data_IF_974626015485
#
_entry.id   IF_974626015485
#
_cell.length_a   1.000
_cell.length_b   1.000
_cell.length_c   1.000
_cell.angle_alpha   90.00
_cell.angle_beta   90.00
_cell.angle_gamma   90.00
#
_symmetry.space_group_name_H-M   'P 1'
#
loop_
_entity.id
_entity.type
_entity.pdbx_description
1 polymer ?
#
# COMPACT_ATOMS: atom_id res chain seq x y z
N UNK A 1 7.15 29.67 50.91
CA UNK A 1 8.18 29.83 51.56
C UNK A 1 9.22 28.34 50.92
N UNK A 2 9.99 28.97 49.64
CA UNK A 2 11.09 29.87 49.06
C UNK A 2 10.74 29.97 47.43
N UNK A 3 11.11 30.48 47.01
CA UNK A 3 11.23 30.94 45.93
C UNK A 3 12.66 30.64 45.46
N UNK A 4 12.98 29.95 44.59
CA UNK A 4 14.70 29.94 43.91
C UNK A 4 14.00 30.47 42.58
N UNK A 5 14.48 31.99 42.00
CA UNK A 5 14.58 32.17 40.62
C UNK A 5 16.01 31.75 40.25
N UNK A 6 15.91 31.60 39.00
CA UNK A 6 17.24 31.55 37.98
C UNK A 6 17.20 32.78 37.03
N UNK A 7 18.42 33.11 37.55
CA UNK A 7 18.62 34.41 35.95
C UNK A 7 19.73 33.69 35.22
N UNK A 8 19.04 33.54 33.94
CA UNK A 8 19.91 33.91 32.49
C UNK A 8 20.91 35.40 32.19
N UNK A 9 21.83 34.61 32.35
CA UNK A 9 23.36 35.64 32.00
C UNK A 9 23.77 35.89 30.66
N UNK A 10 23.51 36.83 29.64
CA UNK A 10 23.38 36.69 28.21
C UNK A 10 25.06 37.91 28.28
N UNK A 11 25.91 36.71 27.66
CA UNK A 11 27.17 37.48 27.13
C UNK A 11 26.59 38.07 26.18
N UNK A 12 27.14 39.52 25.63
CA UNK A 12 26.97 39.67 24.44
C UNK A 12 28.60 40.08 24.00
N UNK A 13 29.51 39.35 23.13
CA UNK A 13 30.31 39.82 22.52
C UNK A 13 30.76 40.65 21.61
N UNK A 14 30.54 41.69 21.38
CA UNK A 14 31.04 42.67 20.44
C UNK A 14 32.17 42.71 19.40
N UNK A 15 31.88 42.71 18.27
CA UNK A 15 33.45 42.11 17.54
C UNK A 15 33.21 42.99 16.21
N UNK A 16 34.23 44.01 16.31
CA UNK A 16 34.74 45.20 15.60
C UNK A 16 35.01 44.82 13.91
N UNK A 17 34.24 45.66 13.03
CA UNK A 17 34.33 45.62 11.50
C UNK A 17 35.62 45.62 10.87
N UNK A 18 36.54 45.11 9.82
CA UNK A 18 37.46 45.31 9.63
C UNK A 18 37.13 45.63 7.28
N UNK A 19 36.64 46.40 7.01
CA UNK A 19 36.57 46.69 5.55
C UNK A 19 37.45 46.32 5.07
N UNK A 20 37.43 44.73 4.18
CA UNK A 20 38.22 44.84 2.72
C UNK A 20 37.48 44.42 2.09
N UNK A 21 36.88 45.66 0.72
CA UNK A 21 36.77 46.09 -0.39
C UNK A 21 37.50 44.99 -1.06
N UNK A 22 36.54 44.43 -1.63
CA UNK A 22 36.97 42.52 -3.02
C UNK A 22 35.97 43.41 -4.52
N UNK A 23 36.68 43.39 -5.23
CA UNK A 23 36.22 43.41 -6.44
C UNK A 23 34.89 42.50 -7.00
N UNK A 24 34.21 42.86 -7.64
CA UNK A 24 33.09 42.62 -8.77
C UNK A 24 33.69 41.87 -9.68
N UNK A 25 33.35 40.02 -9.49
CA UNK A 25 33.68 39.01 -10.22
C UNK A 25 32.17 38.76 -10.70
N UNK A 26 31.65 38.69 -11.76
CA UNK A 26 30.45 38.07 -12.51
C UNK A 26 30.21 36.94 -12.20
N UNK A 27 28.84 37.03 -11.96
CA UNK A 27 27.51 36.28 -12.19
C UNK A 27 27.98 34.86 -12.98
N UNK A 28 28.74 33.77 -12.57
CA UNK A 28 28.52 32.89 -13.51
C UNK A 28 27.18 31.99 -12.10
N UNK A 29 26.05 32.22 -12.41
CA UNK A 29 25.01 31.42 -12.11
C UNK A 29 25.76 30.09 -11.62
N UNK A 30 25.80 29.63 -10.50
CA UNK A 30 26.36 28.06 -10.41
C UNK A 30 25.17 27.14 -10.19
N UNK A 31 25.05 26.36 -11.35
CA UNK A 31 24.15 25.55 -11.48
C UNK A 31 24.43 24.77 -10.00
N UNK A 32 23.11 24.92 -8.42
CA UNK A 32 22.95 24.18 -7.68
C UNK A 32 22.86 22.41 -8.07
N UNK A 33 23.82 21.86 -7.14
CA UNK A 33 23.90 20.57 -6.82
C UNK A 33 22.72 19.62 -7.22
N UNK A 34 22.23 18.82 -7.56
CA UNK A 34 21.19 18.11 -7.54
C UNK A 34 20.91 17.71 -5.88
N UNK A 35 19.89 18.03 -5.24
CA UNK A 35 19.95 17.77 -4.26
C UNK A 35 18.90 16.30 -4.07
N UNK A 36 18.82 15.16 -3.59
CA UNK A 36 18.42 13.89 -3.14
C UNK A 36 17.76 13.90 -1.60
N UNK A 37 16.26 13.44 -2.06
CA UNK A 37 15.52 13.24 -0.31
C UNK A 37 14.70 12.17 0.04
N UNK A 38 14.70 11.44 0.59
CA UNK A 38 13.51 10.35 0.90
C UNK A 38 13.31 10.04 2.60
N UNK A 39 13.66 11.15 3.48
CA UNK A 39 12.88 11.61 4.67
C UNK A 39 12.09 12.07 4.79
N UNK A 40 10.73 11.21 4.41
CA UNK A 40 9.25 11.85 4.55
C UNK A 40 8.37 10.34 4.49
N UNK A 41 7.53 10.68 4.62
CA UNK A 41 6.21 9.33 4.84
C UNK A 41 6.41 8.66 3.77
N UNK A 42 6.43 7.23 3.47
CA UNK A 42 6.88 6.20 2.45
C UNK A 42 7.55 6.63 1.59
N UNK A 43 8.39 7.41 1.86
CA UNK A 43 10.04 7.69 1.05
C UNK A 43 11.12 7.00 1.59
N UNK A 44 11.52 6.18 0.27
CA UNK A 44 12.58 4.96 0.22
C UNK A 44 13.19 5.15 -0.83
N UNK A 45 14.76 5.73 -0.91
CA UNK A 45 16.36 4.67 -1.81
C UNK A 45 17.03 4.84 -0.84
N UNK A 46 17.92 3.65 -1.14
CA UNK A 46 19.12 3.52 -0.42
C UNK A 46 20.40 5.01 -0.57
N UNK A 47 20.58 4.83 -1.68
CA UNK A 47 21.36 5.67 -2.10
C UNK A 47 21.46 6.05 -3.69
N UNK A 48 20.95 7.11 -3.65
CA UNK A 48 21.31 8.11 -5.15
C UNK A 48 22.10 9.07 -4.98
N UNK A 49 22.94 9.44 -6.05
CA UNK A 49 23.80 10.49 -6.40
C UNK A 49 24.34 11.19 -7.50
N UNK A 50 24.21 12.80 -8.17
CA UNK A 50 25.07 12.62 -9.18
C UNK A 50 26.26 12.30 -9.35
N UNK A 51 26.47 10.97 -10.34
CA UNK A 51 27.86 10.65 -10.99
C UNK A 51 28.43 11.28 -12.04
N UNK A 52 27.80 12.52 -12.53
CA UNK A 52 27.85 13.02 -13.56
C UNK A 52 27.06 14.33 -14.20
N UNK A 53 26.97 15.26 -14.74
CA UNK A 53 26.09 16.52 -14.79
C UNK A 53 24.84 16.01 -14.76
N UNK A 54 23.95 16.03 -14.20
CA UNK A 54 22.38 15.73 -14.81
C UNK A 54 22.15 13.89 -15.15
N UNK A 55 23.33 13.08 -14.45
CA UNK A 55 22.99 12.01 -14.47
C UNK A 55 23.24 11.33 -13.26
N UNK A 56 21.63 10.84 -12.45
CA UNK A 56 22.19 10.09 -11.31
C UNK A 56 22.37 8.64 -11.12
N UNK A 57 23.07 7.97 -10.75
CA UNK A 57 23.61 6.86 -10.27
C UNK A 57 22.99 6.17 -8.78
N UNK A 58 22.25 5.11 -8.60
CA UNK A 58 21.98 4.32 -7.41
C UNK A 58 21.39 3.14 -7.40
N UNK A 59 20.89 2.77 -6.55
CA UNK A 59 20.11 1.47 -5.93
C UNK A 59 18.76 2.16 -5.26
N UNK A 60 17.28 1.06 -5.14
CA UNK A 60 16.41 1.06 -3.75
C UNK A 60 17.14 0.58 -2.75
N UNK A 61 16.61 0.62 -1.59
CA UNK A 61 16.58 -0.03 -0.63
C UNK A 61 15.79 -1.20 -0.12
N UNK A 62 17.03 -2.16 -0.50
CA UNK A 62 16.89 -3.41 0.15
C UNK A 62 16.47 -3.95 1.34
N UNK A 63 15.20 -4.65 1.71
CA UNK A 63 15.03 -5.39 2.62
C UNK A 63 14.91 -6.81 2.78
N UNK A 64 16.23 -7.53 3.97
CA UNK A 64 16.05 -7.93 4.03
C UNK A 64 14.96 -8.60 5.41
N UNK A 65 14.12 -9.86 5.23
CA UNK A 65 13.28 -10.50 6.25
C UNK A 65 14.04 -10.97 7.42
N UNK A 66 13.59 -10.40 8.59
CA UNK A 66 14.24 -11.30 9.99
C UNK A 66 14.19 -12.68 10.11
N UNK A 67 13.30 -13.40 10.18
CA UNK A 67 12.70 -14.85 10.20
C UNK A 67 13.24 -15.51 8.71
N UNK A 68 13.56 -15.26 7.38
CA UNK A 68 14.15 -15.63 6.54
C UNK A 68 15.38 -15.42 5.36
N UNK A 69 15.27 -16.04 4.47
CA UNK A 69 16.42 -15.37 3.55
C UNK A 69 16.16 -14.45 2.34
N UNK A 70 14.78 -13.78 2.82
CA UNK A 70 14.38 -12.90 1.46
C UNK A 70 14.53 -11.48 1.70
N UNK A 71 15.00 -11.20 0.39
CA UNK A 71 15.46 -9.89 0.41
C UNK A 71 14.43 -8.97 -0.51
N UNK A 72 13.47 -8.13 -0.29
CA UNK A 72 13.01 -7.23 -0.85
C UNK A 72 13.44 -6.20 -1.28
N UNK A 73 13.23 -5.16 -2.89
CA UNK A 73 14.03 -4.21 -3.18
C UNK A 73 12.97 -3.47 -4.08
N UNK A 74 11.97 -3.48 -4.26
CA UNK A 74 11.37 -2.74 -5.61
C UNK A 74 10.92 -1.80 -5.46
N UNK A 75 10.61 -1.49 -3.90
CA UNK A 75 9.92 -0.11 -4.06
C UNK A 75 11.19 1.11 -4.03
N UNK A 76 11.06 2.43 -4.64
CA UNK A 76 11.94 3.42 -4.07
C UNK A 76 10.57 5.00 -4.45
N UNK A 77 10.81 5.66 -3.48
CA UNK A 77 10.02 7.40 -3.37
C UNK A 77 10.86 8.21 -3.24
N UNK A 78 11.23 9.42 -3.79
CA UNK A 78 12.47 10.17 -3.51
C UNK A 78 12.01 11.50 -4.15
N UNK A 79 12.43 12.44 -3.92
CA UNK A 79 12.55 13.96 -4.05
C UNK A 79 13.77 14.47 -4.56
N UNK A 80 13.61 15.06 -5.55
CA UNK A 80 14.77 15.57 -6.79
C UNK A 80 14.34 16.98 -6.20
N UNK A 81 15.49 18.08 -6.21
CA UNK A 81 15.67 20.07 -5.99
C UNK A 81 16.49 20.45 -7.01
N UNK A 82 16.30 21.32 -7.42
CA UNK A 82 17.52 21.62 -8.27
C UNK A 82 17.50 20.82 -9.76
N UNK A 83 15.99 21.01 -10.08
CA UNK A 83 15.94 19.94 -11.22
C UNK A 83 15.06 21.11 -12.26
N UNK A 84 14.46 22.15 -12.13
CA UNK A 84 13.98 22.62 -13.23
C UNK A 84 14.81 22.94 -14.34
N UNK A 85 14.36 22.50 -15.72
CA UNK A 85 14.45 22.59 -17.09
C UNK A 85 15.58 21.48 -17.45
N UNK A 86 16.57 20.99 -16.69
CA UNK A 86 16.85 19.89 -16.82
C UNK A 86 16.94 18.26 -17.41
N UNK A 87 17.55 18.23 -18.08
CA UNK A 87 17.03 17.01 -18.92
C UNK A 87 18.15 15.89 -17.66
N UNK A 88 17.21 15.48 -16.89
CA UNK A 88 18.05 14.16 -15.86
C UNK A 88 17.58 12.48 -16.24
N UNK A 89 18.73 12.34 -16.31
CA UNK A 89 18.97 10.59 -16.25
C UNK A 89 18.94 9.97 -14.85
N UNK A 90 18.42 8.65 -14.79
CA UNK A 90 18.68 8.39 -13.11
C UNK A 90 18.56 6.74 -13.90
N UNK A 91 20.04 5.97 -13.29
CA UNK A 91 19.86 4.58 -13.39
C UNK A 91 19.78 4.10 -11.56
N UNK A 92 19.08 3.11 -11.70
CA UNK A 92 18.65 2.51 -10.39
C UNK A 92 20.05 1.06 -11.21
N UNK A 93 20.17 0.35 -10.10
CA UNK A 93 20.98 -0.86 -10.17
C UNK A 93 20.85 -1.61 -8.90
N UNK A 94 20.89 -3.06 -8.70
CA UNK A 94 20.74 -4.25 -7.90
C UNK A 94 19.17 -4.02 -7.63
N UNK A 95 18.80 -4.56 -8.91
CA UNK A 95 16.81 -4.54 -9.37
C UNK A 95 16.94 -6.58 -9.18
N UNK A 96 17.20 -6.58 -8.24
CA UNK A 96 16.89 -8.03 -8.13
C UNK A 96 17.11 -8.44 -6.68
N UNK A 97 16.45 -9.53 -6.19
CA UNK A 97 16.00 -9.86 -4.71
C UNK A 97 16.07 -11.54 -4.62
N UNK A 98 15.30 -12.19 -3.07
CA UNK A 98 15.14 -12.86 -2.64
C UNK A 98 13.55 -13.37 -2.52
N UNK A 99 13.32 -14.27 -3.06
CA UNK A 99 11.48 -14.83 -2.32
C UNK A 99 11.66 -15.93 -2.42
N UNK A 100 11.48 -16.60 -1.17
CA UNK A 100 10.88 -18.14 -0.68
C UNK A 100 12.73 -18.65 -1.35
N UNK A 101 13.69 -18.50 -1.36
CA UNK A 101 14.89 -19.00 -1.43
C UNK A 101 14.79 -18.80 -3.01
N UNK A 102 14.42 -18.32 -3.76
CA UNK A 102 14.56 -18.25 -5.58
C UNK A 102 14.83 -16.60 -5.57
N UNK A 103 15.38 -16.54 -6.76
CA UNK A 103 15.42 -15.08 -7.26
C UNK A 103 14.02 -14.55 -7.61
N UNK A 104 14.16 -12.93 -7.07
CA UNK A 104 13.09 -11.99 -6.80
C UNK A 104 13.25 -11.09 -8.20
N UNK A 105 12.68 -11.32 -9.36
CA UNK A 105 12.78 -10.44 -10.54
C UNK A 105 11.45 -9.52 -10.84
N UNK A 106 11.03 -8.57 -10.25
CA UNK A 106 9.87 -7.58 -10.35
C UNK A 106 9.43 -6.46 -11.45
N UNK A 107 11.02 -5.84 -12.02
CA UNK A 107 11.37 -5.49 -13.08
C UNK A 107 11.24 -6.13 -14.29
N UNK A 108 10.24 -5.17 -15.21
CA UNK A 108 10.20 -5.39 -16.80
C UNK A 108 10.50 -4.33 -17.51
N UNK A 109 10.61 -5.02 -18.80
CA UNK A 109 10.54 -3.66 -19.89
C UNK A 109 9.41 -2.82 -19.64
N UNK A 110 8.17 -3.10 -19.06
CA UNK A 110 6.80 -2.59 -19.04
C UNK A 110 7.23 -1.68 -17.75
N UNK A 111 7.92 -1.89 -16.61
CA UNK A 111 8.06 -0.75 -15.52
C UNK A 111 8.25 0.51 -16.25
N UNK A 112 7.60 1.62 -15.85
CA UNK A 112 7.61 2.91 -16.04
C UNK A 112 7.59 3.36 -14.45
N UNK A 113 8.32 4.26 -13.82
CA UNK A 113 8.17 4.97 -13.11
C UNK A 113 7.27 6.20 -13.07
N UNK A 114 6.73 6.69 -12.01
CA UNK A 114 5.80 7.94 -12.04
C UNK A 114 6.30 8.94 -11.36
N UNK A 115 6.13 10.18 -11.54
CA UNK A 115 6.60 11.36 -10.99
C UNK A 115 5.65 12.78 -10.75
N UNK A 116 5.59 13.43 -9.99
CA UNK A 116 4.53 14.14 -9.28
C UNK A 116 5.47 15.77 -8.73
N UNK A 117 4.91 16.62 -8.73
CA UNK A 117 5.16 17.78 -8.39
C UNK A 117 4.61 18.39 -7.25
N UNK A 118 3.40 17.94 -6.59
CA UNK A 118 2.77 17.94 -5.63
C UNK A 118 2.34 16.40 -4.76
N UNK A 119 2.66 15.81 -5.43
CA UNK A 119 2.43 14.14 -4.33
C UNK A 119 1.11 13.72 -4.89
N UNK A 120 0.39 14.70 -5.80
CA UNK A 120 -1.22 14.33 -6.09
C UNK A 120 -1.35 13.73 -7.27
N UNK A 121 -0.82 14.84 -8.35
CA UNK A 121 -0.94 14.58 -9.59
C UNK A 121 0.10 13.85 -10.48
N UNK A 122 0.07 12.52 -10.57
CA UNK A 122 1.10 11.74 -11.44
C UNK A 122 1.03 11.38 -12.86
N UNK A 123 2.14 11.40 -12.94
CA UNK A 123 2.47 11.49 -14.63
C UNK A 123 3.56 10.29 -14.73
N UNK A 124 3.60 9.41 -16.00
CA UNK A 124 4.37 8.49 -16.01
C UNK A 124 5.63 9.01 -16.71
N UNK A 125 6.90 8.15 -16.43
CA UNK A 125 8.02 8.73 -16.93
C UNK A 125 8.47 7.50 -18.17
N UNK A 126 8.47 7.91 -19.15
CA UNK A 126 8.12 7.30 -20.83
C UNK A 126 9.82 6.83 -21.65
N UNK A 127 10.38 7.12 -21.20
CA UNK A 127 11.96 7.01 -21.88
C UNK A 127 12.39 6.48 -20.57
N UNK A 128 12.31 4.86 -20.65
CA UNK A 128 12.73 4.00 -19.64
C UNK A 128 13.56 2.76 -20.33
N UNK A 129 14.55 2.06 -20.27
CA UNK A 129 15.19 1.47 -20.70
C UNK A 129 15.07 0.30 -19.28
N UNK A 130 14.99 -1.02 -19.41
CA UNK A 130 15.16 -2.48 -18.48
C UNK A 130 16.06 -2.84 -19.19
N UNK A 131 17.44 -3.54 -18.23
CA UNK A 131 17.95 -4.40 -18.49
C UNK A 131 18.37 -5.00 -17.71
N UNK A 132 17.45 -6.52 -18.08
CA UNK A 132 17.49 -7.35 -17.40
C UNK A 132 18.70 -8.49 -17.13
N UNK A 133 20.03 -8.39 -17.59
CA UNK A 133 21.13 -8.83 -17.72
C UNK A 133 22.04 -8.38 -16.06
N UNK A 134 21.74 -6.90 -16.30
CA UNK A 134 22.67 -6.15 -15.50
C UNK A 134 21.34 -6.05 -14.41
N UNK A 135 20.18 -6.30 -14.53
CA UNK A 135 19.44 -6.01 -13.24
C UNK A 135 19.18 -4.60 -12.95
N UNK A 136 19.47 -3.57 -13.89
CA UNK A 136 18.94 -1.84 -13.80
C UNK A 136 17.89 -1.55 -14.91
N UNK A 137 17.69 -0.45 -14.31
CA UNK A 137 16.55 0.61 -14.49
C UNK A 137 17.13 1.59 -14.92
N UNK A 138 17.21 2.39 -16.27
CA UNK A 138 17.48 3.50 -16.62
C UNK A 138 16.37 4.94 -17.33
N UNK A 139 15.89 5.41 -16.80
CA UNK A 139 14.94 6.63 -17.17
C UNK A 139 15.61 8.00 -17.49
N UNK A 140 14.57 8.82 -17.87
CA UNK A 140 14.83 10.28 -18.47
C UNK A 140 13.76 10.83 -18.23
N UNK A 141 13.83 12.17 -18.02
CA UNK A 141 12.87 13.11 -17.91
C UNK A 141 13.53 14.38 -18.09
N UNK A 142 12.67 15.48 -18.37
CA UNK A 142 12.92 17.31 -18.66
C UNK A 142 11.57 17.54 -17.40
N UNK A 143 12.17 18.25 -16.35
CA UNK A 143 11.28 18.17 -15.24
C UNK A 143 10.65 19.96 -15.10
N UNK A 144 9.69 20.76 -15.00
CA UNK A 144 9.20 22.01 -15.36
C UNK A 144 9.62 22.36 -13.90
N UNK A 145 9.56 22.26 -12.85
CA UNK A 145 9.33 22.74 -11.68
C UNK A 145 11.13 22.71 -10.75
N UNK A 146 11.40 22.98 -10.24
CA UNK A 146 12.76 22.92 -9.19
C UNK A 146 12.46 21.38 -8.17
N UNK A 147 11.74 21.19 -7.69
CA UNK A 147 11.62 19.60 -6.87
C UNK A 147 10.45 19.25 -7.36
N UNK A 148 10.47 17.70 -7.89
CA UNK A 148 9.90 16.72 -8.31
C UNK A 148 9.92 15.21 -7.35
N UNK A 149 9.04 14.58 -7.20
CA UNK A 149 9.16 13.49 -6.45
C UNK A 149 8.19 12.35 -7.60
N UNK A 150 9.64 11.52 -7.51
CA UNK A 150 9.78 10.10 -8.20
C UNK A 150 9.17 8.67 -7.44
N UNK A 151 8.44 8.43 -7.74
CA UNK A 151 8.34 6.56 -7.32
C UNK A 151 8.04 5.65 -8.39
N UNK A 152 8.71 4.73 -7.67
CA UNK A 152 8.06 3.35 -8.78
C UNK A 152 6.62 3.19 -9.44
N UNK A 153 5.77 3.41 -8.57
CA UNK A 153 4.58 3.30 -8.67
C UNK A 153 3.61 4.21 -7.76
N UNK A 154 2.28 4.67 -8.28
CA UNK A 154 1.87 5.67 -7.78
C UNK A 154 1.15 5.54 -6.25
N UNK A 155 2.45 6.12 -5.37
CA UNK A 155 2.37 5.89 -3.75
C UNK A 155 0.47 6.58 -3.05
N UNK A 156 0.73 5.59 -2.24
CA UNK A 156 -0.42 5.38 -1.35
C UNK A 156 0.14 5.28 0.51
N UNK A 157 0.53 6.71 0.73
CA UNK A 157 0.92 7.29 2.22
C UNK A 157 0.55 6.69 3.12
N UNK A 158 1.00 6.84 4.32
CA UNK A 158 0.57 6.16 5.53
C UNK A 158 -0.53 7.43 5.92
N UNK A 159 -0.16 8.76 5.10
CA UNK A 159 -0.77 9.66 5.78
C UNK A 159 -1.93 10.23 4.54
N UNK A 160 -1.97 9.61 3.24
CA UNK A 160 -3.56 9.81 2.49
C UNK A 160 -4.49 8.72 3.03
N UNK A 161 -3.82 7.62 3.41
CA UNK A 161 -4.50 6.59 4.21
C UNK A 161 -5.39 7.10 5.68
N UNK A 162 -4.85 8.00 6.48
CA UNK A 162 -5.86 8.36 7.36
C UNK A 162 -6.41 9.50 6.89
N UNK A 163 -5.84 10.58 5.66
CA UNK A 163 -6.79 11.65 5.07
C UNK A 163 -8.32 10.59 4.41
N UNK A 164 -7.76 9.60 3.97
CA UNK A 164 -9.43 8.76 3.57
C UNK A 164 -9.93 8.78 4.64
N UNK A 165 -9.35 7.80 6.11
CA UNK A 165 -10.21 7.24 6.80
C UNK A 165 -11.08 8.93 7.69
N UNK A 166 -10.19 9.99 8.16
CA UNK A 166 -10.60 10.95 8.09
C UNK A 166 -11.78 11.57 7.56
N UNK A 167 -11.94 11.44 5.68
CA UNK A 167 -12.73 11.62 5.29
C UNK A 167 -14.05 11.34 5.28
N UNK A 168 -14.02 10.00 6.02
CA UNK A 168 -15.26 9.62 5.85
C UNK A 168 -15.98 9.39 7.06
N UNK A 169 -14.89 9.94 8.50
CA UNK A 169 -15.67 10.31 9.89
C UNK A 169 -17.25 11.04 9.57
N UNK A 170 -17.61 10.37 10.55
CA UNK A 170 -19.14 10.54 11.15
C UNK A 170 -20.43 10.33 9.73
N UNK A 171 -19.92 9.62 9.05
CA UNK A 171 -21.07 9.22 8.06
C UNK A 171 -22.39 8.16 8.47
N UNK A 172 -22.88 8.23 8.46
CA UNK A 172 -24.06 7.63 9.03
C UNK A 172 -23.94 6.03 8.92
N UNK A 173 -23.48 5.83 7.63
CA UNK A 173 -23.30 4.03 7.45
C UNK A 173 -22.18 3.67 7.98
N UNK A 174 -21.29 4.40 8.67
CA UNK A 174 -20.00 4.36 8.64
C UNK A 174 -19.49 3.83 10.48
N UNK A 175 -18.80 3.19 10.72
CA UNK A 175 -18.32 3.26 12.45
C UNK A 175 -16.79 3.01 12.25
N UNK A 176 -15.67 3.62 12.62
CA UNK A 176 -14.85 3.33 12.90
C UNK A 176 -14.13 2.84 14.26
N UNK A 177 -13.39 1.46 14.29
CA UNK A 177 -12.90 0.81 15.65
C UNK A 177 -11.46 0.91 15.68
N UNK A 178 -10.67 0.82 16.49
CA UNK A 178 -9.04 0.98 16.79
C UNK A 178 -8.99 -1.10 16.77
N UNK A 179 -8.55 -2.07 16.43
CA UNK A 179 -8.34 -2.93 16.36
C UNK A 179 -6.83 -3.21 17.88
N UNK A 180 -6.07 -2.47 17.43
CA UNK A 180 -5.11 -2.52 18.05
C UNK A 180 -3.61 -1.77 17.47
N UNK A 181 -2.56 -1.60 17.74
CA UNK A 181 -1.59 -0.99 17.71
C UNK A 181 -0.17 -1.51 17.04
N UNK A 182 0.54 -1.48 15.98
CA UNK A 182 1.60 -1.34 15.58
C UNK A 182 2.79 -1.54 16.68
N UNK A 183 4.01 -2.11 16.36
CA UNK A 183 4.98 -1.41 17.49
C UNK A 183 5.44 -0.35 17.76
N UNK A 184 5.29 0.31 16.76
CA UNK A 184 5.56 1.93 16.14
C UNK A 184 4.18 3.01 16.78
N UNK A 185 3.69 2.03 17.77
CA UNK A 185 2.15 2.83 17.99
C UNK A 185 1.28 3.39 17.19
N UNK A 186 1.09 2.95 15.98
CA UNK A 186 0.23 3.64 14.84
C UNK A 186 -1.61 2.69 14.85
N UNK A 187 -1.90 3.06 14.66
CA UNK A 187 -3.49 2.46 15.05
C UNK A 187 -3.62 1.44 13.69
N UNK A 188 -4.51 0.41 13.90
CA UNK A 188 -5.27 -0.67 12.74
C UNK A 188 -6.25 -0.34 12.70
N UNK A 189 -6.86 0.17 11.82
CA UNK A 189 -8.60 0.63 12.19
C UNK A 189 -9.57 -0.72 11.21
N UNK A 190 -10.47 -0.77 12.03
CA UNK A 190 -11.59 -1.53 11.00
C UNK A 190 -12.82 -0.51 11.06
N UNK A 191 -13.33 -0.90 9.56
CA UNK A 191 -14.06 0.18 9.15
C UNK A 191 -14.79 -0.52 9.52
N UNK A 192 -16.63 -0.49 9.70
CA UNK A 192 -17.66 -1.38 9.35
C UNK A 192 -18.53 -0.22 8.63
N UNK A 193 -18.98 -0.70 7.57
CA UNK A 193 -20.38 0.06 6.53
C UNK A 193 -21.61 -0.86 6.29
N UNK A 194 -22.51 -0.47 6.91
CA UNK A 194 -23.84 -1.02 6.89
C UNK A 194 -24.71 0.03 6.92
N UNK A 195 -25.95 0.00 6.42
CA UNK A 195 -27.16 0.54 7.02
C UNK A 195 -27.71 0.20 8.02
N UNK A 196 -27.50 0.63 9.62
CA UNK A 196 -27.85 0.40 10.68
C UNK A 196 -30.08 0.56 10.93
N UNK A 197 -30.52 0.99 10.18
CA UNK A 197 -31.80 1.15 9.84
C UNK A 197 -32.15 -0.28 9.73
N UNK A 198 -31.45 -0.93 8.91
CA UNK A 198 -31.77 -2.58 8.92
C UNK A 198 -31.58 -3.23 9.94
N UNK A 199 -31.77 -4.70 10.63
CA UNK A 199 -31.34 -5.25 10.99
C UNK A 199 -30.24 -6.03 10.84
N UNK A 200 -29.11 -6.61 11.18
CA UNK A 200 -27.95 -7.26 10.98
C UNK A 200 -28.31 -8.77 10.55
N UNK A 201 -29.58 -8.89 11.51
CA UNK A 201 -29.75 -10.65 11.03
C UNK A 201 -30.63 -11.09 10.10
N UNK A 202 -29.01 -11.63 8.81
CA UNK A 202 -29.52 -11.99 7.36
C UNK A 202 -28.78 -11.68 6.54
N UNK A 203 -28.19 -10.20 7.40
CA UNK A 203 -27.46 -9.60 6.20
C UNK A 203 -25.64 -10.24 5.96
N UNK A 204 -25.70 -10.18 5.00
CA UNK A 204 -23.98 -11.04 5.04
C UNK A 204 -22.72 -10.29 5.92
N UNK A 205 -21.81 -11.26 5.84
CA UNK A 205 -20.40 -10.22 6.62
C UNK A 205 -19.17 -10.41 5.52
N UNK A 206 -19.29 -9.24 5.08
CA UNK A 206 -17.88 -9.15 4.16
C UNK A 206 -16.41 -8.90 5.25
N UNK A 207 -15.59 -9.33 4.91
CA UNK A 207 -13.90 -8.89 5.63
C UNK A 207 -12.99 -8.91 4.69
N UNK A 208 -12.25 -7.29 4.24
CA UNK A 208 -11.66 -6.92 3.34
C UNK A 208 -10.63 -6.54 3.84
N UNK A 209 -9.45 -6.99 3.97
CA UNK A 209 -8.22 -6.49 3.75
C UNK A 209 -7.40 -5.89 2.84
N UNK A 210 -6.13 -4.71 3.32
CA UNK A 210 -5.67 -3.93 1.88
C UNK A 210 -4.09 -3.58 2.68
N UNK A 211 -3.01 -3.52 1.99
CA UNK A 211 -1.92 -3.16 2.23
C UNK A 211 -1.64 -3.85 3.55
N UNK A 212 -1.39 -5.33 3.39
CA UNK A 212 -0.67 -5.66 3.89
C UNK A 212 0.89 -6.25 3.44
N UNK A 213 0.91 -6.01 2.79
CA UNK A 213 2.72 -5.90 2.19
C UNK A 213 2.42 -4.55 1.73
N UNK A 214 3.49 -3.78 2.70
CA UNK A 214 3.70 -2.00 2.05
C UNK A 214 3.86 -1.45 0.79
N UNK A 215 4.45 -2.26 0.30
CA UNK A 215 4.75 -1.55 -1.31
C UNK A 215 3.62 -1.98 -2.35
N UNK A 216 2.61 -2.59 -1.57
CA UNK A 216 1.63 -2.80 -2.62
C UNK A 216 0.61 -1.77 -3.07
N UNK A 217 0.90 -0.68 -3.13
CA UNK A 217 -0.06 0.79 -2.76
C UNK A 217 -1.41 0.48 -3.59
N UNK A 218 -1.50 0.15 -4.83
CA UNK A 218 -2.53 -0.17 -5.39
C UNK A 218 -3.87 -0.34 -4.50
N UNK A 219 -3.65 -1.26 -3.15
CA UNK A 219 -4.46 -1.86 -2.47
C UNK A 219 -5.19 -1.03 -1.62
N UNK A 220 -4.76 0.38 -1.25
CA UNK A 220 -4.82 1.96 -1.10
C UNK A 220 -5.64 2.16 -1.58
N UNK A 221 -6.03 2.76 -2.85
CA UNK A 221 -6.50 3.21 -3.74
C UNK A 221 -7.81 2.14 -4.41
N UNK A 222 -7.84 0.83 -3.91
CA UNK A 222 -8.95 -0.01 -3.90
C UNK A 222 -10.02 0.07 -2.77
N UNK A 223 -9.44 0.26 -1.64
CA UNK A 223 -9.96 0.36 -0.46
C UNK A 223 -10.65 2.05 -0.15
N UNK A 224 -10.09 2.91 -0.97
CA UNK A 224 -10.95 4.08 -1.20
C UNK A 224 -11.50 4.06 -1.71
N UNK A 225 -11.84 3.33 -3.45
CA UNK A 225 -12.47 3.53 -4.15
C UNK A 225 -13.83 2.42 -3.89
N UNK A 226 -13.64 1.61 -3.25
CA UNK A 226 -14.45 0.57 -2.23
C UNK A 226 -15.21 1.74 -0.89
N UNK A 227 -14.80 2.02 -0.31
CA UNK A 227 -15.12 3.25 0.70
C UNK A 227 -16.44 4.53 -0.36
N UNK A 228 -15.02 5.04 -0.99
CA UNK A 228 -16.04 5.63 -1.56
C UNK A 228 -17.49 5.18 -2.56
N UNK A 229 -17.65 3.94 -3.07
CA UNK A 229 -18.81 3.73 -3.30
C UNK A 229 -19.96 3.76 -2.42
N UNK A 230 -19.44 3.02 -1.49
CA UNK A 230 -20.67 1.96 0.19
C UNK A 230 -20.88 3.10 0.84
N UNK A 231 -19.85 4.10 0.19
CA UNK A 231 -20.74 5.29 1.33
C UNK A 231 -21.69 6.59 0.47
N UNK A 232 -21.72 6.32 -0.23
CA UNK A 232 -22.63 7.10 -1.69
C UNK A 232 -23.76 7.06 -1.63
N UNK A 233 -24.62 7.85 -2.19
CA UNK A 233 -25.75 7.69 -2.53
C UNK A 233 -26.39 7.19 -3.46
N UNK A 234 -25.43 6.24 -4.28
CA UNK A 234 -25.94 5.17 -5.59
C UNK A 234 -26.72 4.16 -5.10
N UNK A 235 -28.05 3.96 -5.46
CA UNK A 235 -28.67 2.81 -5.35
C UNK A 235 -28.26 1.58 -5.04
N UNK A 236 -27.40 1.13 -5.82
CA UNK A 236 -26.48 -0.43 -5.88
C UNK A 236 -25.66 -0.28 -4.14
N UNK A 237 -25.25 1.74 -3.50
CA UNK A 237 -24.35 1.14 -2.95
C UNK A 237 -25.05 1.10 -1.32
N UNK A 238 -26.63 1.54 -1.48
CA UNK A 238 -27.52 1.72 -0.17
C UNK A 238 -28.55 0.00 -0.34
N UNK A 239 -28.40 -0.84 -1.82
CA UNK A 239 -28.77 -2.47 -1.40
C UNK A 239 -27.43 -3.41 -0.84
N UNK A 240 -25.99 -2.92 -1.42
CA UNK A 240 -25.17 -3.30 -0.54
C UNK A 240 -24.77 -3.34 0.84
N UNK A 241 -25.29 -2.13 1.43
CA UNK A 241 -25.54 -1.72 2.40
C UNK A 241 -26.50 -2.34 3.51
N UNK A 242 -27.90 -2.50 3.02
CA UNK A 242 -29.10 -3.28 3.39
C UNK A 242 -28.25 -4.44 3.45
N UNK A 243 -27.88 -5.41 2.52
CA UNK A 243 -27.78 -6.59 2.23
C UNK A 243 -26.37 -6.99 3.18
N UNK A 244 -25.48 -6.34 3.44
CA UNK A 244 -23.82 -6.76 3.52
C UNK A 244 -24.02 -5.59 5.46
N UNK A 245 -22.90 -6.32 5.91
CA UNK A 245 -22.06 -5.62 6.53
C UNK A 245 -20.36 -5.83 6.41
N UNK A 246 -19.91 -4.76 5.64
CA UNK A 246 -18.42 -4.60 5.05
C UNK A 246 -17.48 -4.59 6.64
N UNK A 247 -16.85 -5.03 6.96
CA UNK A 247 -15.42 -5.09 7.85
C UNK A 247 -14.36 -4.87 7.26
N UNK A 248 -13.57 -3.73 7.17
CA UNK A 248 -12.27 -3.39 5.81
C UNK A 248 -11.59 -3.06 6.69
N UNK A 249 -10.45 -3.38 6.69
CA UNK A 249 -8.91 -2.62 6.91
C UNK A 249 -7.96 -2.51 5.89
N UNK A 250 -8.20 -0.82 5.91
CA UNK A 250 -7.71 0.03 4.74
C UNK A 250 -6.36 -0.10 4.30
N UNK A 251 -5.50 -0.30 5.71
CA UNK A 251 -3.91 -0.58 5.63
C UNK A 251 -3.29 -1.04 6.87
N UNK A 252 -3.43 -2.87 6.22
CA UNK A 252 -3.20 -3.83 7.58
C UNK A 252 -1.41 -3.49 8.14
N UNK A 253 -0.50 -2.77 7.40
CA UNK A 253 0.97 -2.78 7.75
C UNK A 253 0.86 -1.03 7.64
N UNK A 254 0.65 -0.37 8.85
CA UNK A 254 0.83 1.05 8.91
C UNK A 254 2.76 1.41 8.61
N UNK A 255 3.62 0.38 9.84
CA UNK A 255 4.47 0.63 9.93
C UNK A 255 5.39 0.32 8.61
N UNK A 256 5.38 -0.35 7.65
CA UNK A 256 5.60 -0.57 6.59
C UNK A 256 5.53 0.43 5.25
N UNK A 257 4.04 0.62 5.68
CA UNK A 257 3.66 1.73 4.41
C UNK A 257 3.97 3.11 4.51
N UNK A 258 4.82 3.42 6.06
CA UNK A 258 5.10 4.63 6.88
C UNK A 258 6.96 4.88 6.43
N UNK A 259 7.09 3.82 6.56
CA UNK A 259 8.86 3.45 5.97
C UNK A 259 9.20 3.23 4.87
N UNK A 260 8.20 3.13 4.12
CA UNK A 260 8.05 3.02 2.26
C UNK A 260 9.29 1.27 2.08
N UNK A 261 8.79 0.50 2.79
CA UNK A 261 9.45 -1.05 2.89
C UNK A 261 7.75 -1.87 1.93
N UNK A 262 8.83 -2.29 1.11
CA UNK A 262 8.63 -3.17 0.02
C UNK A 262 7.27 -4.09 -0.10
N UNK A 263 7.79 -4.77 1.42
CA UNK A 263 7.00 -6.22 1.35
C UNK A 263 6.75 -6.37 3.27
N UNK A 264 7.79 -5.90 4.05
CA UNK A 264 7.47 -6.56 5.41
C UNK A 264 6.85 -5.44 6.24
N UNK A 265 6.61 -5.29 7.24
CA UNK A 265 6.42 -4.47 8.54
C UNK A 265 7.84 -3.51 9.40
N UNK A 266 7.06 -2.62 10.17
CA UNK A 266 8.57 -2.03 10.64
C UNK A 266 9.38 -3.24 10.88
N UNK A 267 9.15 -4.30 11.48
CA UNK A 267 10.14 -5.17 11.74
C UNK A 267 10.67 -6.13 11.11
N UNK A 268 10.48 -5.93 10.21
CA UNK A 268 10.90 -6.64 9.03
C UNK A 268 10.66 -8.11 8.75
N UNK A 269 9.22 -8.17 9.52
CA UNK A 269 8.73 -9.83 9.11
C UNK A 269 7.33 -9.47 7.72
N UNK A 270 7.46 -10.73 7.17
CA UNK A 270 6.19 -10.83 6.59
C UNK A 270 5.02 -11.15 6.91
N UNK A 271 3.84 -10.53 7.09
CA UNK A 271 2.89 -10.33 7.82
C UNK A 271 1.84 -11.23 7.43
N UNK A 272 1.85 -11.51 5.94
CA UNK A 272 1.00 -12.60 5.33
C UNK A 272 2.03 -14.11 5.19
N UNK A 273 2.84 -14.50 6.05
CA UNK A 273 3.61 -15.80 6.49
C UNK A 273 3.47 -16.21 8.16
N UNK A 274 2.79 -15.17 8.77
CA UNK A 274 2.52 -15.21 10.04
C UNK A 274 1.34 -15.72 10.98
N UNK A 275 0.21 -15.91 9.58
CA UNK A 275 -1.08 -16.53 10.07
C UNK A 275 -1.24 -17.82 10.93
N UNK A 276 -0.50 -18.82 10.39
CA UNK A 276 -0.42 -20.04 11.15
C UNK A 276 -0.18 -20.16 12.55
N UNK A 277 0.57 -19.01 13.18
CA UNK A 277 1.02 -19.24 14.57
C UNK A 277 -0.11 -19.33 15.56
N UNK A 278 0.20 -20.25 16.18
CA UNK A 278 -0.74 -20.29 17.46
C UNK A 278 -0.11 -19.59 18.46
N UNK A 279 -1.05 -18.39 19.16
CA UNK A 279 -0.89 -17.54 19.91
C UNK A 279 -0.96 -18.44 21.38
N UNK A 280 -1.10 -19.70 21.25
CA UNK A 280 -1.29 -20.43 22.88
C UNK A 280 -0.24 -20.98 23.20
N UNK A 281 1.16 -21.28 21.99
CA UNK A 281 2.46 -21.91 22.00
C UNK A 281 3.40 -20.45 22.46
N UNK A 282 3.45 -20.68 24.07
CA UNK A 282 4.60 -19.45 24.70
C UNK A 282 6.07 -20.27 24.04
N UNK A 283 6.20 -21.06 23.27
CA UNK A 283 7.42 -21.17 22.76
C UNK A 283 8.02 -20.39 21.73
N UNK A 284 7.04 -19.91 20.50
CA UNK A 284 7.08 -19.51 19.85
C UNK A 284 7.48 -17.80 19.64
N UNK A 285 7.92 -17.16 18.85
CA UNK A 285 8.23 -15.64 18.47
C UNK A 285 6.49 -15.01 19.05
N UNK A 286 6.70 -13.85 19.54
CA UNK A 286 5.44 -13.01 19.63
C UNK A 286 5.07 -12.56 18.39
N UNK A 287 4.20 -13.04 17.75
CA UNK A 287 3.95 -12.80 16.50
C UNK A 287 3.45 -11.00 16.55
N UNK A 288 3.88 -10.82 15.21
CA UNK A 288 3.48 -9.50 14.82
C UNK A 288 2.05 -8.78 15.16
N UNK A 289 2.08 -7.36 15.78
CA UNK A 289 1.19 -7.17 17.06
C UNK A 289 -0.20 -6.72 15.58
N UNK A 290 0.30 -6.78 14.05
CA UNK A 290 -1.22 -6.65 13.21
C UNK A 290 -1.83 -8.01 13.01
N UNK A 291 -0.73 -9.20 13.04
CA UNK A 291 -1.69 -10.20 12.62
C UNK A 291 -2.39 -10.66 13.67
N UNK A 292 -1.45 -10.23 15.01
CA UNK A 292 -2.49 -10.96 16.91
C UNK A 292 -3.35 -9.78 17.19
N UNK A 293 -3.58 -8.45 16.35
CA UNK A 293 -5.00 -7.87 16.86
C UNK A 293 -5.94 -8.01 15.72
N UNK A 294 -5.88 -8.63 14.20
CA UNK A 294 -6.59 -9.01 13.53
C UNK A 294 -7.03 -10.81 13.99
N UNK A 295 -6.27 -11.28 14.39
CA UNK A 295 -6.72 -12.70 15.01
C UNK A 295 -7.52 -13.05 15.98
N UNK A 296 -7.33 -12.09 17.08
CA UNK A 296 -8.29 -11.85 18.51
C UNK A 296 -9.60 -11.30 18.12
N UNK A 297 -9.36 -10.15 16.96
CA UNK A 297 -10.90 -9.77 16.71
C UNK A 297 -11.49 -10.76 15.86
N UNK A 298 -11.15 -11.56 15.19
CA UNK A 298 -12.03 -12.52 14.65
C UNK A 298 -12.52 -14.03 15.46
N UNK A 299 -11.45 -13.96 16.34
CA UNK A 299 -11.79 -15.09 17.45
C UNK A 299 -13.02 -14.12 18.23
N UNK A 300 -13.27 -13.28 18.85
CA UNK A 300 -14.21 -12.61 19.34
C UNK A 300 -15.12 -12.04 18.49
N UNK A 301 -15.13 -11.93 17.56
CA UNK A 301 -16.31 -11.90 16.59
C UNK A 301 -17.17 -13.47 16.95
N UNK A 302 -16.94 -14.13 16.06
CA UNK A 302 -16.90 -15.49 15.91
C UNK A 302 -17.94 -16.29 17.58
N UNK A 303 -17.22 -16.12 18.45
CA UNK A 303 -17.76 -15.92 19.48
C UNK A 303 -19.08 -15.84 19.90
N UNK A 304 -19.67 -14.26 19.40
CA UNK A 304 -20.75 -14.22 19.41
C UNK A 304 -22.29 -14.86 18.64
N UNK A 305 -21.22 -15.68 17.93
CA UNK A 305 -22.38 -16.85 17.45
C UNK A 305 -22.42 -16.55 15.44
N UNK A 306 -21.80 -15.26 15.27
CA UNK A 306 -21.75 -14.49 13.94
C UNK A 306 -20.80 -15.13 13.09
N UNK A 307 -21.23 -15.29 11.81
CA UNK A 307 -19.97 -15.33 10.88
C UNK A 307 -19.87 -15.18 9.45
N UNK A 308 -18.32 -14.79 9.59
CA UNK A 308 -17.86 -14.20 8.41
C UNK A 308 -18.42 -14.95 7.03
N UNK A 309 -19.11 -14.39 6.09
CA UNK A 309 -19.38 -15.13 4.98
C UNK A 309 -18.73 -15.19 3.99
N UNK A 310 -17.41 -14.33 3.73
CA UNK A 310 -17.08 -14.10 2.71
C UNK A 310 -15.44 -13.47 3.37
N UNK A 311 -14.65 -13.51 3.02
CA UNK A 311 -13.09 -12.94 2.71
C UNK A 311 -12.16 -12.04 1.89
N UNK A 312 -11.60 -10.83 1.44
CA UNK A 312 -10.87 -11.03 0.34
C UNK A 312 -9.78 -9.99 0.80
N UNK A 313 -8.29 -10.44 0.72
CA UNK A 313 -7.19 -9.98 1.11
C UNK A 313 -6.51 -9.51 -0.28
N UNK A 314 -6.57 -8.31 -0.67
CA UNK A 314 -6.39 -6.99 -1.59
C UNK A 314 -4.94 -7.07 -1.85
N UNK A 315 -4.30 -8.12 -2.85
CA UNK A 315 -2.95 -7.65 -2.96
C UNK A 315 -2.34 -7.33 -4.40
N UNK A 316 -0.99 -7.02 -4.52
CA UNK A 316 -0.78 -6.85 -6.15
C UNK A 316 0.32 -7.67 -6.95
N UNK A 317 0.39 -8.22 -7.71
CA UNK A 317 0.94 -8.76 -8.30
C UNK A 317 3.17 -8.06 -8.92
N UNK A 318 3.04 -6.85 -8.36
CA UNK A 318 3.72 -5.99 -9.02
C UNK A 318 3.29 -5.24 -10.59
N UNK A 319 4.24 -4.53 -10.62
CA UNK A 319 3.98 -3.38 -11.94
C UNK A 319 3.05 -3.61 -13.28
N UNK A 320 3.36 -5.02 -14.05
CA UNK A 320 2.67 -5.48 -14.85
C UNK A 320 2.59 -6.76 -14.54
N UNK A 321 1.53 -7.25 -14.51
CA UNK A 321 0.58 -8.39 -14.23
C UNK A 321 0.33 -9.19 -15.58
N UNK A 322 -0.32 -10.19 -15.66
CA UNK A 322 -1.20 -11.00 -16.86
C UNK A 322 -2.53 -10.44 -16.73
N UNK A 323 -3.26 -10.45 -15.66
CA UNK A 323 -4.23 -10.48 -15.33
C UNK A 323 -4.78 -10.23 -13.99
N UNK A 324 -6.46 -9.48 -13.44
CA UNK A 324 -6.37 -10.13 -12.27
C UNK A 324 -7.01 -11.19 -11.89
N UNK A 325 -6.04 -11.77 -10.27
CA UNK A 325 -6.03 -13.22 -10.15
C UNK A 325 -6.98 -13.33 -8.67
N UNK A 326 -7.70 -14.43 -8.87
CA UNK A 326 -8.30 -14.59 -7.13
C UNK A 326 -7.58 -16.09 -6.84
N UNK A 327 -6.69 -16.05 -6.39
CA UNK A 327 -6.49 -17.26 -5.09
C UNK A 327 -6.86 -17.48 -4.14
N UNK A 328 -7.43 -18.91 -4.19
CA UNK A 328 -8.39 -18.98 -3.01
C UNK A 328 -8.12 -21.02 -3.36
N UNK A 329 -8.49 -21.91 -2.03
CA UNK A 329 -8.61 -23.15 -1.94
C UNK A 329 -9.83 -23.41 -2.79
N UNK A 330 -9.16 -24.58 -3.56
CA UNK A 330 -10.37 -25.34 -4.72
C UNK A 330 -11.83 -25.19 -4.43
N UNK A 331 -12.80 -24.76 -5.35
CA UNK A 331 -14.35 -24.93 -5.05
C UNK A 331 -14.80 -23.86 -3.87
N UNK A 332 -13.49 -23.31 -3.17
CA UNK A 332 -14.26 -22.26 -2.37
C UNK A 332 -14.69 -20.93 -3.11
N UNK A 333 -14.42 -20.01 -3.49
CA UNK A 333 -14.91 -18.96 -4.32
C UNK A 333 -14.83 -18.79 -6.22
N UNK A 334 -14.85 -19.79 -6.43
CA UNK A 334 -14.96 -20.18 -8.06
C UNK A 334 -16.21 -19.70 -8.29
N UNK A 335 -17.64 -19.59 -7.49
CA UNK A 335 -19.01 -19.01 -7.89
C UNK A 335 -18.35 -17.04 -7.63
N UNK A 336 -17.73 -16.96 -7.23
CA UNK A 336 -17.50 -15.34 -7.13
C UNK A 336 -16.77 -14.62 -8.55
N UNK A 337 -15.92 -15.43 -9.04
CA UNK A 337 -15.57 -15.11 -9.98
C UNK A 337 -16.23 -14.34 -11.10
N UNK A 338 -17.08 -15.16 -11.71
CA UNK A 338 -18.44 -14.58 -12.46
C UNK A 338 -18.74 -12.90 -12.49
N UNK A 339 -19.14 -13.00 -11.07
CA UNK A 339 -19.73 -11.87 -10.72
C UNK A 339 -18.10 -10.35 -10.69
N UNK A 340 -17.04 -10.62 -10.39
CA UNK A 340 -16.15 -9.90 -10.33
C UNK A 340 -15.72 -9.96 -11.76
N UNK A 341 -15.80 -10.71 -12.85
CA UNK A 341 -15.12 -10.66 -14.31
C UNK A 341 -16.41 -10.13 -14.55
N UNK A 342 -17.59 -9.30 -14.28
CA UNK A 342 -18.28 -8.47 -15.07
C UNK A 342 -17.91 -7.02 -15.42
N UNK A 343 -17.04 -6.81 -14.04
CA UNK A 343 -16.06 -5.53 -13.88
C UNK A 343 -15.13 -5.31 -14.92
N UNK A 344 -14.17 -6.32 -14.25
CA UNK A 344 -12.88 -6.24 -15.30
C UNK A 344 -12.38 -7.92 -15.46
N UNK A 345 -11.55 -8.21 -16.24
CA UNK A 345 -11.27 -9.59 -16.37
C UNK A 345 -10.89 -9.90 -15.21
N UNK A 346 -11.14 -10.96 -14.32
CA UNK A 346 -10.42 -11.78 -13.34
C UNK A 346 -10.30 -13.28 -13.49
N UNK A 347 -9.14 -13.88 -13.17
CA UNK A 347 -8.69 -15.59 -13.33
C UNK A 347 -8.91 -16.70 -12.25
N UNK A 348 -9.88 -17.49 -11.45
CA UNK A 348 -9.78 -17.80 -10.79
C UNK A 348 -8.73 -18.95 -10.47
N UNK A 349 -7.59 -18.60 -9.98
CA UNK A 349 -6.41 -20.07 -9.41
C UNK A 349 -6.66 -21.03 -8.74
N UNK A 350 -7.17 -21.70 -8.84
CA UNK A 350 -6.74 -22.67 -7.13
C UNK A 350 -5.57 -22.95 -6.37
N UNK A 351 -5.05 -21.91 -5.54
CA UNK A 351 -3.70 -21.93 -4.93
C UNK A 351 -3.94 -22.10 -3.00
N UNK A 352 -3.11 -22.01 -2.58
CA UNK A 352 -2.97 -22.25 -0.65
C UNK A 352 -1.82 -21.70 -0.62
N UNK A 353 -1.71 -20.83 0.03
CA UNK A 353 -0.37 -19.85 0.26
C UNK A 353 -0.11 -20.86 1.66
N UNK A 354 0.17 -21.60 2.36
CA UNK A 354 0.86 -21.82 4.03
C UNK A 354 1.30 -20.58 5.14
N UNK A 355 0.18 -19.70 6.04
CA UNK A 355 0.97 -19.24 6.58
C UNK A 355 0.52 -17.78 6.72
N UNK A 356 -0.49 -17.52 5.34
CA UNK A 356 -1.00 -16.57 4.97
C UNK A 356 -2.91 -16.14 5.93
N UNK A 357 -2.88 -15.23 5.34
CA UNK A 357 -4.79 -14.77 6.04
C UNK A 357 -5.17 -15.62 5.22
N UNK A 358 -5.50 -16.05 3.84
CA UNK A 358 -6.52 -16.38 3.22
C UNK A 358 -6.82 -17.96 3.81
N UNK A 359 -4.95 -18.51 4.04
CA UNK A 359 -5.28 -20.09 4.82
C UNK A 359 -5.39 -20.33 6.06
N UNK A 360 -5.21 -19.25 6.86
CA UNK A 360 -5.98 -19.29 7.84
C UNK A 360 -7.01 -19.17 8.26
N UNK A 361 -7.87 -18.21 7.51
CA UNK A 361 -9.48 -17.83 7.71
C UNK A 361 -10.46 -19.15 6.85
N UNK A 362 -9.50 -19.73 5.92
CA UNK A 362 -10.13 -20.66 5.27
C UNK A 362 -10.11 -22.33 6.55
N UNK A 363 -8.57 -22.22 6.78
CA UNK A 363 -8.67 -23.49 7.63
C UNK A 363 -8.80 -23.38 9.25
N UNK A 364 -8.37 -22.14 9.60
CA UNK A 364 -9.18 -22.53 11.20
C UNK A 364 -10.40 -21.98 11.65
N UNK A 365 -11.02 -20.91 10.54
CA UNK A 365 -12.22 -20.12 11.31
C UNK A 365 -13.46 -20.87 10.39
N UNK A 366 -12.71 -21.55 9.03
CA UNK A 366 -13.95 -21.99 8.15
C UNK A 366 -14.86 -20.95 7.40
N UNK A 367 -14.06 -19.89 7.08
CA UNK A 367 -14.72 -18.44 6.60
C UNK A 367 -14.00 -18.46 5.49
N UNK A 368 -14.99 -18.72 4.06
CA UNK A 368 -14.41 -19.04 2.48
C UNK A 368 -13.73 -17.40 2.18
N UNK A 369 -12.79 -17.60 1.53
CA UNK A 369 -11.51 -16.68 1.20
C UNK A 369 -10.51 -16.26 0.62
N UNK A 370 -10.00 -15.74 -0.15
CA UNK A 370 -9.48 -15.37 -1.32
C UNK A 370 -8.49 -14.20 -1.31
N UNK A 371 -6.97 -14.25 -1.94
CA UNK A 371 -6.34 -13.26 -2.05
C UNK A 371 -6.75 -12.91 -3.86
N UNK A 372 -6.99 -11.65 -3.72
CA UNK A 372 -7.13 -11.06 -5.25
C UNK A 372 -5.73 -10.02 -5.46
N UNK A 373 -5.28 -10.36 -6.40
CA UNK A 373 -4.33 -9.78 -6.99
C UNK A 373 -4.64 -9.22 -8.01
N UNK A 374 -4.23 -7.62 -8.11
CA UNK A 374 -4.45 -6.84 -8.93
C UNK A 374 -2.24 -6.22 -9.45
N UNK A 375 -2.45 -6.10 -10.73
CA UNK A 375 -1.42 -5.52 -11.47
C UNK A 375 -1.29 -3.94 -11.04
N UNK A 376 -0.05 -4.01 -10.17
CA UNK A 376 0.42 -2.69 -9.65
C UNK A 376 0.48 -1.63 -10.57
N UNK A 377 0.62 -1.77 -12.40
CA UNK A 377 0.74 -0.44 -13.12
C UNK A 377 0.22 -1.11 -13.85
N UNK A 378 -0.02 -1.98 -14.96
CA UNK A 378 -0.95 -2.37 -15.92
C UNK A 378 -1.05 -3.33 -15.77
N UNK A 379 -1.98 -4.24 -16.85
CA UNK A 379 -2.42 -5.55 -17.79
C UNK A 379 -1.28 -5.50 -18.69
N UNK A 380 -0.62 -6.66 -18.88
CA UNK A 380 0.65 -7.05 -19.76
C UNK A 380 -0.56 -6.63 -21.14
N UNK A 381 0.51 -6.05 -22.08
CA UNK A 381 -0.04 -5.20 -22.98
C UNK A 381 -0.98 -4.60 -23.46
N UNK A 382 -1.81 -3.58 -21.83
CA UNK A 382 -3.03 -3.11 -22.37
C UNK A 382 -2.15 -1.59 -21.85
N UNK A 383 -3.20 -0.69 -21.64
CA UNK A 383 -2.72 0.95 -21.07
C UNK A 383 -2.83 0.48 -19.47
N UNK A 384 -1.63 1.72 -18.99
CA UNK A 384 -1.55 1.67 -17.98
C UNK A 384 -2.56 2.13 -17.29
N UNK A 385 -2.90 1.74 -15.60
CA UNK A 385 -3.84 2.10 -14.68
C UNK A 385 -3.37 3.31 -13.77
N UNK A 386 -4.67 4.30 -13.85
CA UNK A 386 -4.56 5.30 -13.35
C UNK A 386 -4.78 5.12 -11.53
N UNK A 387 -5.02 5.77 -10.76
CA UNK A 387 -5.50 6.03 -9.75
C UNK A 387 -7.09 5.77 -9.60
N UNK A 388 -7.77 6.54 -10.86
CA UNK A 388 -9.18 6.45 -11.12
C UNK A 388 -9.65 4.41 -11.30
N UNK A 389 -8.86 4.12 -12.23
CA UNK A 389 -8.92 2.80 -12.07
C UNK A 389 -8.79 2.00 -10.86
N UNK A 390 -8.35 2.19 -10.37
CA UNK A 390 -8.20 1.63 -8.96
C UNK A 390 -9.39 1.84 -8.17
N UNK A 391 -9.87 3.12 -7.86
CA UNK A 391 -11.17 3.21 -7.77
C UNK A 391 -12.50 2.42 -8.54
N UNK A 392 -12.56 2.29 -9.60
CA UNK A 392 -13.18 1.71 -10.16
C UNK A 392 -12.99 -0.17 -9.52
N UNK A 393 -11.88 -0.50 -9.47
CA UNK A 393 -11.49 -1.51 -8.91
C UNK A 393 -12.54 -1.90 -7.25
N UNK A 394 -12.49 -0.88 -6.66
CA UNK A 394 -12.92 -1.40 -5.30
C UNK A 394 -14.57 -1.02 -5.50
N UNK A 395 -15.15 -0.06 -6.22
CA UNK A 395 -16.70 -0.33 -6.81
C UNK A 395 -16.89 -1.40 -6.81
N UNK A 396 -16.09 -2.17 -7.89
CA UNK A 396 -16.55 -3.75 -8.70
C UNK A 396 -16.31 -4.16 -7.75
N UNK A 397 -15.21 -4.59 -7.12
CA UNK A 397 -15.23 -5.52 -5.74
C UNK A 397 -17.03 -5.65 -4.73
N UNK A 398 -17.29 -4.31 -4.49
CA UNK A 398 -18.37 -4.04 -4.17
C UNK A 398 -19.43 -4.54 -5.09
N UNK A 399 -19.88 -4.32 -6.06
CA UNK A 399 -20.67 -4.42 -6.97
C UNK A 399 -20.66 -6.15 -7.26
N UNK A 400 -19.65 -6.95 -7.14
CA UNK A 400 -19.66 -8.50 -7.47
C UNK A 400 -19.95 -8.86 -6.22
N UNK A 401 -19.25 -8.26 -5.34
CA UNK A 401 -20.07 -9.37 -3.60
C UNK A 401 -21.13 -9.09 -4.16
N UNK A 402 -22.04 -7.94 -3.94
CA UNK A 402 -23.49 -7.62 -3.81
C UNK A 402 -24.28 -8.56 -4.69
N UNK A 403 -23.96 -8.57 -6.03
CA UNK A 403 -24.36 -9.66 -6.87
C UNK A 403 -24.69 -10.90 -6.49
N UNK A 404 -23.48 -11.48 -6.12
CA UNK A 404 -23.04 -12.91 -6.04
C UNK A 404 -24.20 -13.35 -4.24
N UNK A 405 -24.14 -12.61 -3.78
CA UNK A 405 -25.04 -12.58 -2.25
C UNK A 405 -26.86 -12.46 -2.68
N UNK A 406 -26.89 -11.86 -3.64
CA UNK A 406 -28.89 -11.29 -4.46
C UNK A 406 -28.57 -12.98 -5.15
N UNK A 407 -27.69 -13.35 -6.23
CA UNK A 407 -28.22 -14.43 -6.99
C UNK A 407 -28.42 -15.74 -6.20
N UNK A 408 -27.43 -15.69 -5.06
CA UNK A 408 -27.25 -17.24 -4.09
C UNK A 408 -28.83 -17.36 -3.25
N UNK A 409 -29.46 -15.82 -3.14
CA UNK A 409 -30.60 -16.08 -2.65
C UNK A 409 -31.86 -16.75 -3.27
N UNK A 410 -31.94 -16.56 -4.49
CA UNK A 410 -32.56 -16.83 -5.58
C UNK A 410 -32.67 -18.07 -5.87
N UNK A 411 -31.55 -18.86 -6.15
CA UNK A 411 -30.74 -20.47 -5.95
C UNK A 411 -31.62 -21.15 -4.73
N UNK A 412 -31.42 -20.43 -3.95
CA UNK A 412 -31.98 -21.30 -2.31
C UNK A 412 -33.53 -21.20 -2.15
N UNK A 413 -34.31 -20.75 -3.11
CA UNK A 413 -36.00 -20.31 -2.80
C UNK A 413 -36.25 -21.50 -4.43
N UNK A 414 -35.58 -22.13 -5.00
CA UNK A 414 -36.11 -23.47 -6.05
C UNK A 414 -35.76 -24.68 -4.92
#
# INVERSE_FOLDING_TARGET
>A
MELRAFFYITVITALTGTHCVSSENSDTAGSSAIAVSSDFDSGSIDTLWESKPNFLTGWPRHRKQKSSSDDQYYWFYFKLSNVAGKNITIQLDSLAGIYRGGPHLIYTAGTQPVYSYDQKHWQRIHDVQYNAEQHSLTFRNVFAEDSVWIAYAHPFSYTQGLELIHSVEGNQFLTIETLGKTREQRDIHLLTVTDTTVPDAGKKIVFITTLQHAGEYCGGYVAEGLLRFLLSDDEKAAMARKTTVYKIIPMMNPDGIFHGITRFNGDLEDLNQEWDDDFTDTLHLPVEPEVACVKKWIREWKSTGKNISLALDIHSQGQEGSMNLLHTPEGMLDDLTPHLDKYWPVKYIPMEFSGSLNDCLAKEFHIPSGTFEIPQSRIKDEAYLTTDDYYTYGKGIALGITDYFLQGKERGKQ
#
